data_IF_733455829819
#
_entry.id   IF_733455829819
#
_cell.length_a   1.000
_cell.length_b   1.000
_cell.length_c   1.000
_cell.angle_alpha   90.00
_cell.angle_beta   90.00
_cell.angle_gamma   90.00
#
_symmetry.space_group_name_H-M   'P 1'
#
loop_
_entity.id
_entity.type
_entity.pdbx_description
1 polymer ?
#
# COMPACT_ATOMS: atom_id res chain seq x y z
N UNK A 1 20.57 -17.74 54.70
CA UNK A 1 21.65 -16.98 53.73
C UNK A 1 21.73 -17.42 52.69
N UNK A 2 20.43 -16.80 51.36
CA UNK A 2 21.17 -16.40 50.05
C UNK A 2 20.14 -15.30 49.78
N UNK A 3 21.14 -14.36 49.61
CA UNK A 3 20.37 -12.78 49.03
C UNK A 3 20.38 -13.17 47.54
N UNK A 4 19.06 -13.10 47.17
CA UNK A 4 18.96 -12.57 45.78
C UNK A 4 18.68 -11.35 45.40
N UNK A 5 19.94 -10.88 44.56
CA UNK A 5 19.64 -9.93 44.16
C UNK A 5 19.22 -9.20 42.92
N UNK A 6 18.05 -8.67 42.96
CA UNK A 6 17.02 -8.50 41.57
C UNK A 6 17.76 -6.93 41.16
N UNK A 7 18.33 -7.24 40.39
CA UNK A 7 18.93 -6.14 39.08
C UNK A 7 17.86 -5.62 38.37
N UNK A 8 16.94 -4.55 38.99
CA UNK A 8 15.89 -3.72 38.31
C UNK A 8 16.99 -3.11 36.94
N UNK A 9 17.01 -3.36 35.87
CA UNK A 9 17.34 -2.61 34.80
C UNK A 9 16.28 -1.41 34.78
N UNK A 10 16.36 -0.16 35.52
CA UNK A 10 16.03 1.10 34.99
C UNK A 10 16.34 0.96 33.79
N UNK A 11 15.78 1.18 32.66
CA UNK A 11 15.82 1.57 31.24
C UNK A 11 15.52 2.86 31.55
N UNK A 12 16.33 4.10 31.43
CA UNK A 12 16.24 5.10 31.53
C UNK A 12 15.75 5.56 29.96
N UNK A 13 14.18 5.80 30.00
CA UNK A 13 13.97 6.68 28.51
C UNK A 13 13.79 8.18 28.65
N UNK A 14 15.79 8.14 28.65
CA UNK A 14 16.24 9.60 28.45
C UNK A 14 15.02 10.31 27.15
N UNK A 15 14.68 11.38 27.18
CA UNK A 15 14.41 12.05 26.29
C UNK A 15 14.87 12.01 24.66
N UNK A 16 15.05 10.89 24.31
CA UNK A 16 15.34 10.81 22.94
C UNK A 16 15.20 12.39 21.94
N UNK A 17 16.15 12.64 21.80
CA UNK A 17 16.07 13.45 20.71
C UNK A 17 16.23 12.77 19.24
N UNK A 18 15.34 13.12 18.18
CA UNK A 18 15.64 12.74 16.83
C UNK A 18 16.93 12.78 15.84
N UNK A 19 17.43 12.16 15.62
CA UNK A 19 19.13 12.38 15.00
C UNK A 19 18.64 13.51 14.02
N UNK A 20 19.79 14.80 13.99
CA UNK A 20 19.31 15.70 13.46
C UNK A 20 19.52 15.58 11.62
N UNK A 21 20.10 14.64 11.08
CA UNK A 21 20.18 14.06 9.77
C UNK A 21 18.11 13.77 9.63
N UNK A 22 17.37 13.06 10.26
CA UNK A 22 15.94 13.04 9.96
C UNK A 22 15.38 13.95 10.44
N UNK A 23 15.76 14.95 11.35
CA UNK A 23 15.29 16.65 11.61
C UNK A 23 15.50 17.12 10.10
N UNK A 24 16.81 17.03 9.37
CA UNK A 24 17.37 17.96 8.46
C UNK A 24 16.09 17.47 7.09
N UNK A 25 15.70 15.94 6.75
CA UNK A 25 15.04 15.60 5.67
C UNK A 25 13.88 15.86 6.08
N UNK A 26 12.69 15.92 7.37
CA UNK A 26 11.62 16.26 7.85
C UNK A 26 11.71 17.82 7.09
N UNK A 27 12.63 18.58 7.79
CA UNK A 27 12.43 20.26 7.54
C UNK A 27 12.66 20.19 5.77
N UNK A 28 13.31 19.32 5.08
CA UNK A 28 13.47 19.03 3.08
C UNK A 28 11.60 18.99 2.91
N UNK A 29 10.90 18.48 3.78
CA UNK A 29 9.88 17.73 3.03
C UNK A 29 9.00 19.13 2.48
N UNK A 30 8.52 19.10 1.37
CA UNK A 30 7.45 19.78 0.67
C UNK A 30 6.36 19.41 0.25
N UNK A 31 5.55 19.71 0.00
CA UNK A 31 4.25 19.15 -0.49
C UNK A 31 3.45 20.28 -0.90
N UNK A 32 3.76 19.97 -2.60
CA UNK A 32 3.02 21.41 -3.64
C UNK A 32 3.71 22.59 -2.65
N UNK A 33 3.00 23.63 -3.35
CA UNK A 33 3.54 25.11 -2.75
C UNK A 33 3.63 25.00 -1.39
N UNK A 34 4.30 24.02 -0.54
CA UNK A 34 3.48 24.60 0.85
C UNK A 34 4.85 25.08 1.44
N UNK A 35 5.04 25.87 1.92
CA UNK A 35 6.32 26.16 3.32
C UNK A 35 6.90 24.91 3.62
N UNK A 36 7.70 25.01 4.07
CA UNK A 36 9.04 24.13 4.72
C UNK A 36 8.43 24.07 6.08
N UNK A 37 8.25 22.92 6.28
CA UNK A 37 8.25 22.29 8.11
C UNK A 37 8.86 22.78 9.06
N UNK A 38 8.50 24.03 9.44
CA UNK A 38 9.02 24.48 10.80
C UNK A 38 8.02 24.67 12.40
N UNK A 39 8.58 24.30 13.25
CA UNK A 39 9.96 23.70 13.95
C UNK A 39 9.73 21.81 13.36
N UNK A 40 10.59 21.63 12.16
CA UNK A 40 10.59 20.42 12.42
C UNK A 40 10.61 19.26 13.20
N UNK A 41 12.05 19.46 14.21
CA UNK A 41 12.20 18.79 15.37
C UNK A 41 11.32 18.35 16.61
N UNK A 42 10.09 19.03 16.11
CA UNK A 42 9.04 19.24 17.65
C UNK A 42 8.06 18.03 16.94
N UNK A 43 8.23 17.54 15.56
CA UNK A 43 7.30 16.62 15.34
C UNK A 43 7.21 15.42 15.44
N UNK A 44 8.51 14.66 16.20
CA UNK A 44 9.29 13.63 16.19
C UNK A 44 8.58 12.99 17.59
N UNK A 45 7.80 11.72 18.23
CA UNK A 45 7.89 10.98 18.69
C UNK A 45 8.87 9.85 18.83
N UNK A 46 9.37 9.43 19.91
CA UNK A 46 10.11 8.22 19.66
C UNK A 46 9.36 7.03 19.63
N UNK A 47 9.05 5.85 18.81
CA UNK A 47 8.09 4.84 18.88
C UNK A 47 9.53 3.30 18.75
N UNK A 48 8.53 2.58 19.04
CA UNK A 48 10.00 1.05 19.00
C UNK A 48 8.86 -0.17 17.99
N UNK A 49 9.08 -0.28 16.59
CA UNK A 49 8.69 -0.79 15.61
C UNK A 49 9.83 -2.32 15.04
N UNK A 50 10.76 -1.96 15.46
CA UNK A 50 11.93 -2.64 14.91
C UNK A 50 12.24 -3.85 15.76
N UNK A 51 12.58 -3.16 17.39
CA UNK A 51 12.54 -3.76 18.52
C UNK A 51 14.28 -4.03 18.19
N UNK A 52 14.54 -3.24 17.77
CA UNK A 52 16.43 -3.49 17.70
C UNK A 52 17.01 -3.32 19.25
N UNK A 53 16.62 -2.40 20.27
CA UNK A 53 16.95 -1.73 20.56
C UNK A 53 17.54 -0.22 20.48
N UNK A 54 17.22 0.40 19.01
CA UNK A 54 17.23 1.46 18.79
C UNK A 54 16.22 2.04 18.41
N UNK A 55 15.94 3.75 18.95
CA UNK A 55 14.90 4.32 18.56
C UNK A 55 13.91 4.53 17.16
N UNK A 56 13.39 3.88 16.47
CA UNK A 56 11.86 4.09 16.07
C UNK A 56 11.45 5.92 15.90
N UNK A 57 11.12 6.56 14.86
CA UNK A 57 10.60 7.54 15.00
C UNK A 57 9.54 7.69 14.23
N UNK A 58 8.37 8.51 14.82
CA UNK A 58 7.25 8.92 14.21
C UNK A 58 7.18 10.13 13.99
N UNK A 59 7.05 10.87 12.63
CA UNK A 59 6.58 12.38 12.36
C UNK A 59 5.29 12.84 12.30
N UNK A 60 4.62 13.40 13.26
CA UNK A 60 3.28 14.05 13.11
C UNK A 60 3.29 15.51 12.77
N UNK A 61 2.74 15.20 11.21
CA UNK A 61 2.78 16.40 10.64
C UNK A 61 0.93 17.20 10.82
N UNK A 62 0.20 16.60 12.34
CA UNK A 62 -1.39 17.62 12.07
C UNK A 62 -0.69 18.97 13.45
N UNK A 63 0.20 18.99 13.80
CA UNK A 63 0.72 20.92 14.32
C UNK A 63 1.07 21.75 12.90
N UNK A 64 1.26 21.32 11.81
CA UNK A 64 1.61 22.17 10.63
C UNK A 64 0.13 22.24 10.05
N UNK A 65 -0.97 22.25 10.40
CA UNK A 65 -2.42 22.12 10.02
C UNK A 65 -2.42 21.95 8.84
N UNK A 66 -3.78 22.46 8.08
CA UNK A 66 -4.03 22.53 6.58
C UNK A 66 -3.36 22.43 5.42
N UNK A 67 -1.87 22.63 5.64
CA UNK A 67 -1.04 22.77 4.65
C UNK A 67 -0.68 21.41 4.29
N UNK A 68 -0.16 20.13 5.54
CA UNK A 68 -0.56 18.99 6.00
C UNK A 68 -1.54 18.04 6.34
N UNK A 69 -2.53 18.48 6.22
CA UNK A 69 -4.02 18.06 6.88
C UNK A 69 -5.07 18.43 5.81
N UNK A 70 -5.84 17.02 5.18
CA UNK A 70 -7.00 17.21 4.19
C UNK A 70 -8.31 16.31 4.36
N UNK A 71 -8.89 16.24 3.36
CA UNK A 71 -10.32 15.08 3.79
C UNK A 71 -9.65 14.13 3.55
N UNK A 72 -8.26 13.78 3.78
CA UNK A 72 -7.84 12.54 3.96
C UNK A 72 -7.21 12.18 4.82
N UNK A 73 -7.39 13.54 5.92
CA UNK A 73 -6.57 13.32 7.30
C UNK A 73 -5.18 13.91 7.23
N UNK A 74 -4.30 13.90 8.29
CA UNK A 74 -2.81 14.34 7.90
C UNK A 74 -1.60 13.39 7.66
N UNK A 75 -0.68 14.30 7.00
CA UNK A 75 0.45 13.29 6.88
C UNK A 75 0.99 12.70 7.99
N UNK A 76 1.70 11.30 8.19
CA UNK A 76 2.24 11.11 9.14
C UNK A 76 3.42 9.94 8.30
N UNK A 77 4.47 10.34 9.08
CA UNK A 77 5.54 9.66 8.37
C UNK A 77 6.31 8.55 9.34
N UNK A 78 7.03 7.54 9.63
CA UNK A 78 7.81 6.57 9.84
C UNK A 78 9.32 6.16 9.29
N UNK A 79 10.13 6.57 10.56
CA UNK A 79 11.53 6.52 10.62
C UNK A 79 11.61 4.85 11.15
N UNK A 80 12.28 3.62 10.49
CA UNK A 80 12.67 2.62 11.15
C UNK A 80 14.09 2.62 11.28
N UNK A 81 14.80 2.20 12.20
CA UNK A 81 15.88 1.57 12.78
C UNK A 81 16.54 0.69 11.60
N UNK A 82 17.70 0.48 11.22
CA UNK A 82 18.08 -0.63 10.50
C UNK A 82 19.20 -1.46 11.57
N UNK A 83 19.66 -2.83 11.08
CA UNK A 83 20.65 -3.38 11.82
C UNK A 83 22.11 -2.82 10.76
N UNK A 84 22.90 -2.25 11.66
CA UNK A 84 24.27 -1.66 11.43
C UNK A 84 23.90 -0.33 10.94
N UNK A 85 23.11 0.52 11.56
CA UNK A 85 22.38 1.85 11.88
C UNK A 85 21.77 2.84 10.56
N UNK A 86 21.58 3.91 10.90
CA UNK A 86 20.50 5.00 10.40
C UNK A 86 18.95 4.41 10.19
N UNK A 87 17.95 4.83 9.40
CA UNK A 87 16.96 4.80 9.24
C UNK A 87 16.45 4.47 8.18
N UNK A 88 15.08 3.80 7.54
CA UNK A 88 14.37 3.40 6.67
C UNK A 88 13.06 4.43 6.77
N UNK A 89 12.61 5.00 5.83
CA UNK A 89 11.44 5.76 5.85
C UNK A 89 10.64 4.41 5.16
N UNK A 90 9.63 3.93 6.09
CA UNK A 90 8.84 3.00 6.37
C UNK A 90 7.20 3.03 5.96
N UNK A 91 6.78 4.46 5.98
CA UNK A 91 5.26 4.85 5.88
C UNK A 91 5.70 6.51 5.70
N UNK A 92 5.14 7.01 4.82
CA UNK A 92 5.05 8.41 4.15
C UNK A 92 3.92 8.98 3.76
N UNK A 93 2.61 9.18 4.31
CA UNK A 93 1.10 9.13 3.61
C UNK A 93 0.18 9.98 4.30
N UNK A 94 -1.04 10.57 3.71
CA UNK A 94 -2.19 11.14 4.69
C UNK A 94 -2.86 10.04 5.02
N UNK A 95 -3.53 10.07 6.41
CA UNK A 95 -4.07 9.02 6.88
C UNK A 95 -5.11 10.02 7.67
N UNK A 96 -6.48 9.19 7.87
CA UNK A 96 -7.19 9.90 8.76
C UNK A 96 -7.28 9.41 10.41
N UNK A 97 -6.90 8.72 10.35
CA UNK A 97 -6.28 7.47 11.59
C UNK A 97 -4.75 7.01 11.63
N UNK A 98 -4.30 7.30 12.75
CA UNK A 98 -2.96 6.70 12.74
C UNK A 98 -2.78 5.84 13.81
N UNK A 99 -2.52 4.33 14.29
CA UNK A 99 -2.39 4.26 15.29
C UNK A 99 -0.98 2.63 14.81
N UNK A 100 0.11 3.10 16.19
CA UNK A 100 0.89 1.64 16.04
C UNK A 100 0.39 1.13 17.51
N UNK A 101 0.59 -0.22 16.93
CA UNK A 101 0.27 -1.13 18.36
C UNK A 101 1.22 -2.44 18.52
N UNK A 102 1.36 -2.61 19.63
CA UNK A 102 2.20 -3.84 19.98
C UNK A 102 1.24 -4.95 19.73
N UNK A 103 1.66 -6.12 19.19
CA UNK A 103 1.23 -7.67 18.90
C UNK A 103 2.38 -8.74 18.86
N UNK A 104 1.69 -9.46 19.47
CA UNK A 104 2.56 -10.80 19.92
C UNK A 104 3.44 -11.11 18.14
N UNK A 105 3.04 -10.85 17.35
CA UNK A 105 3.88 -10.92 15.93
C UNK A 105 4.46 -9.62 15.61
N UNK A 106 4.58 -8.87 16.49
CA UNK A 106 5.57 -7.48 16.24
C UNK A 106 4.54 -6.48 16.66
N UNK A 107 5.26 -4.99 15.95
CA UNK A 107 4.22 -3.78 15.69
C UNK A 107 3.39 -3.77 14.47
N UNK A 108 2.21 -3.40 14.71
CA UNK A 108 1.18 -3.00 14.13
C UNK A 108 0.90 -1.63 13.71
N UNK A 109 0.94 -1.19 12.14
CA UNK A 109 0.79 -0.23 12.28
C UNK A 109 -1.05 0.04 11.32
N UNK A 110 -2.03 0.91 11.68
CA UNK A 110 -3.37 0.55 11.72
C UNK A 110 -4.04 1.79 11.10
N UNK A 111 -4.31 2.37 10.16
CA UNK A 111 -4.36 3.56 9.40
C UNK A 111 -6.43 3.05 9.03
N UNK A 112 -6.74 4.41 8.42
CA UNK A 112 -7.76 4.66 8.42
C UNK A 112 -7.39 5.65 7.11
N UNK A 113 -7.83 5.54 5.82
CA UNK A 113 -7.62 6.45 4.94
C UNK A 113 -9.06 6.44 4.12
N UNK A 114 -8.94 7.78 2.92
CA UNK A 114 -9.81 8.26 2.61
C UNK A 114 -10.79 6.86 1.93
N UNK A 115 -12.11 7.10 2.18
CA UNK A 115 -13.02 5.71 1.36
C UNK A 115 -12.56 5.30 0.02
N UNK A 116 -12.75 5.73 -0.59
CA UNK A 116 -12.30 6.02 -2.26
C UNK A 116 -10.53 4.91 -2.36
N UNK A 117 -9.90 4.79 -1.87
CA UNK A 117 -8.80 3.57 -1.89
C UNK A 117 -9.23 2.35 -1.64
N UNK A 118 -10.11 1.77 -0.85
CA UNK A 118 -11.47 1.37 -0.68
C UNK A 118 -12.66 1.03 -2.09
N UNK A 119 -12.37 1.88 -3.15
CA UNK A 119 -13.50 1.91 -3.53
C UNK A 119 -15.00 2.28 -3.57
N UNK A 120 -14.88 3.23 -2.37
CA UNK A 120 -16.12 3.68 -1.89
C UNK A 120 -15.91 4.92 -1.68
N UNK A 121 -17.30 5.76 -1.72
CA UNK A 121 -17.52 7.52 -1.52
C UNK A 121 -16.31 7.69 -0.06
N UNK A 122 -15.88 8.75 -0.51
CA UNK A 122 -14.32 9.59 0.49
C UNK A 122 -14.75 9.40 1.70
N UNK A 123 -16.17 9.40 2.12
CA UNK A 123 -16.92 9.55 3.46
C UNK A 123 -16.59 8.48 4.39
N UNK A 124 -16.28 7.73 3.41
CA UNK A 124 -16.73 6.10 4.59
C UNK A 124 -15.10 5.67 4.75
N UNK A 125 -15.40 4.81 6.06
CA UNK A 125 -13.81 4.47 6.48
C UNK A 125 -13.53 3.24 5.31
N UNK A 126 -11.74 3.45 5.54
CA UNK A 126 -11.56 2.48 4.92
C UNK A 126 -9.96 1.99 5.73
N UNK A 127 -9.95 1.18 6.43
CA UNK A 127 -9.01 0.20 7.35
C UNK A 127 -8.43 -0.42 6.84
N UNK A 128 -6.99 -0.26 7.02
CA UNK A 128 -5.51 -0.99 6.49
C UNK A 128 -5.09 -0.81 7.78
N UNK A 129 -4.09 -2.61 7.82
CA UNK A 129 -3.42 -2.70 8.97
C UNK A 129 -2.28 -3.70 8.35
N UNK A 130 -1.25 -3.00 9.04
CA UNK A 130 0.17 -3.84 8.43
C UNK A 130 0.64 -4.15 9.43
N UNK A 131 2.03 -5.52 9.26
CA UNK A 131 2.68 -6.06 10.12
C UNK A 131 4.39 -5.42 9.49
N UNK A 132 5.36 -5.53 10.64
CA UNK A 132 6.50 -4.89 10.50
C UNK A 132 7.20 -5.85 9.98
N UNK A 133 8.49 -6.04 8.73
CA UNK A 133 8.43 -7.21 8.53
C UNK A 133 10.14 -6.94 8.31
N UNK A 134 11.08 -7.47 9.72
CA UNK A 134 12.20 -7.04 9.31
C UNK A 134 12.80 -7.39 8.30
N UNK A 135 12.70 -8.46 7.60
CA UNK A 135 13.82 -9.09 6.67
C UNK A 135 14.08 -8.63 5.30
N UNK A 136 11.94 -7.77 5.09
CA UNK A 136 11.96 -7.16 4.32
C UNK A 136 12.70 -4.98 4.50
N UNK A 137 13.09 -4.83 5.90
CA UNK A 137 12.39 -3.90 6.33
C UNK A 137 11.50 -2.93 5.81
N UNK A 138 9.92 -3.15 6.15
CA UNK A 138 9.02 -2.69 5.77
C UNK A 138 7.67 -3.08 6.19
N UNK A 139 6.55 -2.55 5.91
CA UNK A 139 5.07 -2.68 6.45
C UNK A 139 4.64 -3.74 5.40
N UNK A 140 4.06 -4.71 6.15
CA UNK A 140 3.44 -5.70 4.82
C UNK A 140 1.99 -5.92 5.49
N UNK A 141 0.91 -5.93 4.52
CA UNK A 141 -1.05 -5.95 4.67
C UNK A 141 -0.96 -6.80 5.11
N UNK A 142 -1.72 -7.17 6.25
CA UNK A 142 -2.46 -8.50 6.71
C UNK A 142 -4.10 -7.86 7.41
N UNK A 143 -4.92 -8.91 7.83
CA UNK A 143 -6.23 -8.77 7.91
C UNK A 143 -6.36 -7.33 9.33
N UNK A 144 -7.18 -6.57 8.81
CA UNK A 144 -7.13 -5.78 10.14
C UNK A 144 -7.95 -6.35 11.45
N UNK A 145 -8.24 -5.56 11.95
CA UNK A 145 -8.79 -6.14 13.95
C UNK A 145 -9.82 -6.57 13.19
N UNK A 146 -10.72 -6.34 12.66
CA UNK A 146 -12.26 -7.15 12.13
C UNK A 146 -12.33 -8.57 11.45
N UNK A 147 -10.40 -8.43 11.14
CA UNK A 147 -10.75 -9.92 10.30
C UNK A 147 -10.80 -9.47 8.59
N UNK A 148 -10.73 -8.33 8.61
CA UNK A 148 -10.92 -8.02 6.77
C UNK A 148 -9.62 -7.46 6.48
N UNK A 149 -9.44 -8.52 5.45
CA UNK A 149 -8.04 -8.34 4.48
C UNK A 149 -8.45 -8.17 3.31
N UNK A 150 -9.53 -7.62 2.70
CA UNK A 150 -9.42 -7.71 1.11
C UNK A 150 -9.50 -6.21 1.57
N UNK A 151 -8.06 -5.97 0.19
CA UNK A 151 -7.72 -4.73 -0.52
C UNK A 151 -8.03 -4.69 -1.91
N UNK A 152 -8.99 -3.80 -1.95
CA UNK A 152 -9.46 -2.67 -3.08
C UNK A 152 -8.66 -2.21 -4.35
N UNK A 153 -8.10 -2.85 -5.17
CA UNK A 153 -6.84 -1.89 -6.50
C UNK A 153 -7.41 -0.30 -6.84
N UNK A 154 -7.11 0.08 -7.27
CA UNK A 154 -5.53 0.12 -6.86
C UNK A 154 -4.57 -0.05 -5.67
N UNK A 155 -3.42 -0.77 -5.44
CA UNK A 155 -3.35 -1.07 -4.00
C UNK A 155 -2.95 0.19 -3.40
N UNK A 156 -3.74 0.94 -2.13
CA UNK A 156 -2.86 1.75 -1.17
C UNK A 156 -1.46 1.40 -1.04
N UNK A 157 -0.20 2.29 -1.06
CA UNK A 157 1.38 2.28 -1.19
C UNK A 157 1.21 2.65 0.26
N UNK A 158 2.26 2.35 1.35
CA UNK A 158 2.49 3.25 2.77
C UNK A 158 3.92 3.44 2.35
N UNK A 159 4.30 3.40 1.42
CA UNK A 159 5.21 5.02 0.11
C UNK A 159 5.28 4.02 -0.56
N UNK A 160 5.35 5.59 -1.62
CA UNK A 160 4.57 5.89 -2.82
C UNK A 160 6.24 4.89 -3.46
N UNK A 161 5.78 4.40 -4.86
CA UNK A 161 6.57 3.73 -5.45
C UNK A 161 7.64 4.57 -6.33
N UNK A 162 8.19 4.73 -6.17
CA UNK A 162 9.00 5.37 -7.34
C UNK A 162 9.26 3.81 -8.76
N UNK A 163 9.65 4.77 -9.67
CA UNK A 163 9.74 3.81 -11.25
C UNK A 163 11.10 3.44 -10.85
N UNK A 164 12.45 3.71 -10.40
CA UNK A 164 13.36 3.10 -10.22
C UNK A 164 13.17 1.96 -9.80
N UNK A 165 12.47 1.54 -8.93
CA UNK A 165 12.07 0.29 -7.69
C UNK A 165 11.26 -0.19 -8.73
N UNK A 166 10.73 -0.57 -9.58
CA UNK A 166 10.12 -1.20 -10.80
C UNK A 166 11.33 -2.64 -11.09
N UNK A 167 10.78 -3.66 -10.57
CA UNK A 167 11.45 -4.60 -11.55
C UNK A 167 11.98 -4.74 -12.90
N UNK A 168 12.90 -5.40 -13.21
CA UNK A 168 12.38 -5.15 -14.48
C UNK A 168 11.41 -5.91 -15.69
N UNK A 169 10.83 -6.83 -15.15
CA UNK A 169 9.79 -7.69 -15.76
C UNK A 169 8.62 -6.78 -15.16
N UNK A 170 8.41 -5.96 -14.56
CA UNK A 170 7.06 -5.14 -14.13
C UNK A 170 7.08 -3.87 -15.36
N UNK A 171 8.95 -3.00 -15.34
CA UNK A 171 8.81 -1.99 -15.99
C UNK A 171 8.51 -2.68 -17.88
N UNK A 172 8.70 -3.97 -17.98
CA UNK A 172 8.56 -4.79 -19.29
C UNK A 172 7.21 -4.89 -19.94
N UNK A 173 6.48 -5.31 -18.58
CA UNK A 173 5.06 -5.29 -18.63
C UNK A 173 4.54 -4.07 -18.93
N UNK A 174 4.44 -2.71 -18.07
CA UNK A 174 4.40 -1.64 -18.41
C UNK A 174 4.49 -1.31 -19.46
N UNK A 175 6.16 -1.09 -20.31
CA UNK A 175 6.22 -0.33 -21.69
C UNK A 175 5.65 -2.07 -22.68
N UNK A 176 5.54 -2.87 -22.61
CA UNK A 176 4.05 -4.00 -23.83
C UNK A 176 2.54 -3.36 -23.68
N UNK A 177 2.18 -3.37 -22.36
CA UNK A 177 0.61 -2.34 -22.56
C UNK A 177 0.87 -1.27 -22.99
N UNK A 178 1.92 -0.29 -22.98
CA UNK A 178 1.68 1.00 -23.64
C UNK A 178 2.10 0.80 -25.39
N UNK A 179 3.12 0.15 -25.37
CA UNK A 179 3.41 -0.11 -27.20
C UNK A 179 2.23 -0.74 -27.59
N UNK A 180 1.40 -1.58 -27.01
CA UNK A 180 -0.03 -1.71 -27.49
C UNK A 180 -0.97 -1.16 -27.73
N UNK A 181 -1.40 -0.56 -26.50
CA UNK A 181 -2.08 1.05 -26.98
C UNK A 181 -1.53 1.75 -28.39
N UNK A 182 -0.04 2.33 -28.42
CA UNK A 182 0.22 3.39 -29.27
C UNK A 182 -0.02 2.43 -30.72
N UNK A 183 -0.33 1.33 -30.65
CA UNK A 183 -0.29 0.18 -32.12
C UNK A 183 -2.00 0.56 -32.38
N UNK A 184 -2.87 1.15 -31.60
CA UNK A 184 -4.15 1.64 -31.72
C UNK A 184 -3.93 3.03 -32.01
N UNK A 185 -3.07 3.45 -32.08
CA UNK A 185 -3.29 5.39 -32.23
C UNK A 185 -3.35 6.13 -30.53
N UNK A 186 -3.85 4.94 -29.93
CA UNK A 186 -3.66 5.50 -28.23
C UNK A 186 -2.45 6.32 -27.72
N UNK A 187 -2.99 6.69 -26.67
CA UNK A 187 -2.04 7.37 -25.45
C UNK A 187 -2.06 6.32 -24.61
N UNK A 188 -1.22 5.75 -23.54
CA UNK A 188 -1.69 4.78 -22.34
C UNK A 188 -1.69 5.39 -21.24
N UNK A 189 -3.01 5.56 -20.60
CA UNK A 189 -2.88 6.43 -19.36
C UNK A 189 -3.12 5.57 -18.40
N UNK A 190 -2.77 6.52 -17.07
CA UNK A 190 -2.83 5.50 -16.14
C UNK A 190 -2.38 4.31 -15.32
N UNK A 191 -1.03 4.45 -15.87
CA UNK A 191 -0.32 2.64 -15.95
C UNK A 191 0.52 2.70 -14.31
N UNK A 192 -0.29 2.35 -13.65
CA UNK A 192 0.32 2.69 -12.36
C UNK A 192 0.83 1.09 -12.34
N UNK A 193 1.69 0.59 -11.25
CA UNK A 193 2.91 -0.13 -10.82
C UNK A 193 2.73 -0.22 -9.57
N UNK A 194 2.33 -1.23 -8.95
CA UNK A 194 1.64 -1.29 -7.40
C UNK A 194 2.33 -2.30 -6.63
N UNK A 195 3.15 -2.19 -5.55
CA UNK A 195 3.62 -3.56 -5.04
C UNK A 195 2.10 -4.66 -4.49
N UNK A 196 2.66 -5.61 -4.38
CA UNK A 196 1.46 -6.17 -4.18
C UNK A 196 1.89 -6.41 -2.73
N UNK A 197 0.96 -7.70 -2.17
CA UNK A 197 1.04 -8.97 -1.13
C UNK A 197 1.81 -9.71 -1.68
N UNK A 198 2.63 -11.22 -1.22
CA UNK A 198 2.87 -12.07 -1.58
C UNK A 198 1.73 -13.12 -2.01
N UNK A 199 1.70 -12.95 -3.56
CA UNK A 199 0.43 -13.95 -4.07
C UNK A 199 0.66 -15.58 -4.71
N UNK A 200 2.50 -15.66 -4.47
CA UNK A 200 3.37 -16.48 -4.89
C UNK A 200 3.98 -17.42 -3.80
N UNK A 201 3.75 -16.59 -2.55
CA UNK A 201 4.46 -17.78 -1.42
C UNK A 201 6.05 -17.98 -1.48
N UNK A 202 6.46 -16.90 -2.19
CA UNK A 202 8.09 -16.94 -1.86
C UNK A 202 8.65 -15.75 -1.41
N UNK A 203 7.73 -14.99 -0.47
CA UNK A 203 8.29 -14.29 0.69
C UNK A 203 8.26 -12.69 0.27
N UNK A 204 8.62 -12.48 -1.59
CA UNK A 204 8.89 -11.57 -1.84
C UNK A 204 7.11 -11.14 -2.26
N UNK A 205 7.30 -9.30 -2.06
CA UNK A 205 5.99 -8.68 -2.89
C UNK A 205 6.03 -9.14 -4.54
N UNK A 206 4.80 -9.05 -4.93
CA UNK A 206 4.68 -9.33 -6.45
C UNK A 206 4.49 -7.83 -6.72
N UNK A 207 3.90 -7.63 -7.70
CA UNK A 207 3.95 -6.22 -8.19
C UNK A 207 2.58 -6.32 -9.34
N UNK A 208 2.00 -5.70 -9.46
CA UNK A 208 0.62 -5.36 -10.18
C UNK A 208 0.75 -4.13 -11.05
N UNK A 209 1.12 -4.31 -12.48
CA UNK A 209 1.20 -3.04 -13.81
C UNK A 209 -0.43 -3.27 -14.33
N UNK A 210 -1.06 -1.98 -14.12
CA UNK A 210 -2.28 -1.80 -14.50
C UNK A 210 -3.51 -1.40 -13.34
N UNK A 211 -4.52 -1.10 -13.70
CA UNK A 211 -5.81 -1.16 -13.12
C UNK A 211 -7.31 -1.16 -14.23
N UNK A 212 -8.05 -0.73 -13.27
CA UNK A 212 -9.61 -0.24 -14.28
C UNK A 212 -9.15 1.34 -14.42
N UNK A 213 -8.44 1.95 -14.12
CA UNK A 213 -7.56 2.98 -13.87
C UNK A 213 -6.81 3.11 -15.26
N UNK A 214 -5.95 2.27 -15.32
CA UNK A 214 -5.07 2.65 -16.60
C UNK A 214 -6.17 2.38 -18.16
N UNK A 215 -5.59 2.82 -19.25
CA UNK A 215 -6.36 2.74 -20.26
C UNK A 215 -5.91 2.97 -21.47
N UNK A 216 -5.95 2.48 -22.88
CA UNK A 216 -5.73 2.94 -24.00
C UNK A 216 -6.71 4.06 -24.42
N UNK A 217 -6.28 5.67 -24.01
CA UNK A 217 -7.09 6.52 -24.93
C UNK A 217 -6.70 7.18 -26.17
N UNK A 218 -7.45 7.79 -26.95
CA UNK A 218 -7.08 8.52 -27.84
C UNK A 218 -7.35 10.20 -28.00
N UNK A 219 -6.93 11.22 -28.45
CA UNK A 219 -7.43 12.78 -28.37
C UNK A 219 -9.17 12.19 -29.16
N UNK A 220 -9.93 12.35 -29.11
CA UNK A 220 -10.38 12.87 -30.23
C UNK A 220 -10.60 13.90 -30.78
N UNK A 221 -11.73 14.42 -31.61
CA UNK A 221 -12.05 15.12 -33.14
C UNK A 221 -12.10 16.34 -32.15
N UNK A 222 -13.17 16.61 -30.81
CA UNK A 222 -13.31 17.30 -30.27
C UNK A 222 -12.52 17.76 -28.84
N UNK A 223 -11.47 16.82 -29.12
CA UNK A 223 -10.26 16.92 -27.77
C UNK A 223 -10.64 15.96 -26.41
N UNK A 224 -11.80 15.71 -26.46
CA UNK A 224 -12.68 14.57 -25.55
C UNK A 224 -11.52 13.84 -25.40
N UNK A 225 -11.04 13.01 -24.47
CA UNK A 225 -10.32 11.52 -24.26
C UNK A 225 -11.44 10.57 -24.63
N UNK A 226 -10.82 9.50 -25.96
CA UNK A 226 -12.01 8.19 -26.11
C UNK A 226 -11.09 7.25 -25.24
N UNK A 227 -11.81 5.58 -25.03
CA UNK A 227 -10.79 4.51 -25.65
C UNK A 227 -10.72 4.65 -26.69
N UNK A 228 -9.66 3.77 -26.87
CA UNK A 228 -9.50 3.14 -28.18
C UNK A 228 -8.79 1.35 -28.04
N UNK A 229 -8.95 1.23 -26.57
CA UNK A 229 -8.31 -0.15 -26.27
C UNK A 229 -8.86 -0.44 -24.73
N UNK A 230 -8.92 -1.87 -24.13
CA UNK A 230 -9.20 -2.08 -22.82
C UNK A 230 -8.12 -1.88 -22.04
N UNK A 231 -7.97 -2.40 -20.70
CA UNK A 231 -7.08 -1.82 -19.78
C UNK A 231 -6.30 -3.23 -19.01
N UNK A 232 -5.42 -3.79 -19.93
CA UNK A 232 -4.25 -4.20 -19.69
C UNK A 232 -4.25 -4.67 -17.96
N UNK A 233 -4.22 -5.49 -17.14
CA UNK A 233 -3.47 -5.92 -15.89
C UNK A 233 -2.54 -6.84 -16.30
N UNK A 234 -1.19 -6.89 -15.12
CA UNK A 234 -0.01 -7.67 -15.22
C UNK A 234 -0.03 -7.98 -13.66
N UNK A 235 0.08 -9.11 -13.34
CA UNK A 235 0.94 -9.58 -12.10
C UNK A 235 2.00 -10.35 -12.64
N UNK A 236 3.13 -9.53 -12.06
CA UNK A 236 4.47 -10.17 -11.79
C UNK A 236 5.04 -10.43 -10.84
N UNK A 237 5.87 -11.75 -10.87
CA UNK A 237 6.57 -12.11 -9.41
C UNK A 237 8.10 -12.60 -10.20
N UNK A 238 8.93 -12.21 -9.23
CA UNK A 238 10.02 -11.85 -9.92
C UNK A 238 10.79 -11.23 -11.21
N UNK A 239 11.36 -11.99 -11.84
CA UNK A 239 11.03 -11.90 -13.76
C UNK A 239 10.49 -12.23 -14.51
N UNK A 240 9.28 -13.17 -13.88
CA UNK A 240 8.24 -13.45 -14.88
C UNK A 240 6.49 -13.19 -14.67
N UNK A 241 5.92 -12.86 -15.82
CA UNK A 241 4.57 -12.51 -15.83
C UNK A 241 3.76 -13.51 -15.23
N UNK A 242 2.88 -13.67 -14.04
CA UNK A 242 2.20 -15.17 -13.80
C UNK A 242 0.72 -14.88 -13.64
N UNK A 243 0.42 -13.65 -13.75
CA UNK A 243 -1.33 -13.22 -14.77
C UNK A 243 -1.22 -11.92 -15.83
N UNK A 244 -2.14 -12.58 -16.69
CA UNK A 244 -2.47 -11.41 -17.45
C UNK A 244 -4.31 -11.27 -17.54
N UNK A 245 -4.23 -10.30 -17.67
CA UNK A 245 -5.93 -9.86 -17.67
C UNK A 245 -6.00 -8.91 -18.30
N UNK A 246 -7.13 -8.84 -19.47
CA UNK A 246 -7.85 -7.79 -20.51
C UNK A 246 -8.23 -6.50 -19.12
N UNK A 247 -8.82 -6.80 -18.71
CA UNK A 247 -9.69 -5.80 -17.77
C UNK A 247 -10.07 -5.87 -16.66
N UNK A 248 -9.81 -6.56 -15.46
CA UNK A 248 -10.05 -6.05 -14.26
C UNK A 248 -10.09 -5.04 -13.18
N UNK A 249 -11.40 -4.54 -12.67
CA UNK A 249 -11.33 -4.18 -11.32
C UNK A 249 -10.60 -5.45 -10.25
N UNK A 250 -9.94 -4.90 -9.45
CA UNK A 250 -9.12 -6.38 -8.96
C UNK A 250 -9.40 -5.85 -7.39
N UNK A 251 -9.05 -6.96 -6.67
CA UNK A 251 -8.41 -6.81 -5.31
C UNK A 251 -7.52 -8.16 -4.90
N UNK A 252 -6.94 -7.59 -3.59
CA UNK A 252 -6.16 -9.00 -3.17
C UNK A 252 -6.31 -9.34 -1.63
N UNK A 253 -7.02 -10.23 -1.30
CA UNK A 253 -7.00 -10.80 -0.09
C UNK A 253 -5.73 -11.48 0.66
N UNK A 254 -5.68 -10.75 1.33
CA UNK A 254 -4.53 -11.56 2.55
C UNK A 254 -5.05 -11.86 3.54
N UNK A 255 -6.13 -12.26 3.69
CA UNK A 255 -6.83 -13.38 4.85
C UNK A 255 -5.71 -14.45 4.65
N UNK A 256 -5.64 -15.24 3.75
CA UNK A 256 -4.55 -16.34 3.61
C UNK A 256 -3.48 -15.66 3.18
N UNK A 257 -2.02 -16.73 3.20
CA UNK A 257 -1.03 -16.64 2.83
C UNK A 257 -0.62 -17.85 2.26
N UNK A 258 -0.37 -17.80 0.92
CA UNK A 258 -0.42 -16.73 0.13
C UNK A 258 -1.71 -15.90 -0.47
N UNK A 259 -1.01 -14.92 -0.24
CA UNK A 259 -2.89 -14.09 -0.42
C UNK A 259 -3.25 -14.45 -1.84
N UNK A 260 -4.83 -14.32 -2.20
CA UNK A 260 -5.32 -14.54 -3.29
C UNK A 260 -5.52 -13.07 -4.11
N UNK A 261 -5.04 -13.36 -5.81
CA UNK A 261 -5.62 -11.91 -6.24
C UNK A 261 -6.93 -12.05 -7.07
N UNK A 262 -8.00 -11.66 -6.66
CA UNK A 262 -9.30 -11.49 -6.93
C UNK A 262 -9.49 -10.60 -8.03
N UNK A 263 -10.23 -11.22 -9.41
CA UNK A 263 -10.86 -10.34 -10.69
C UNK A 263 -12.27 -10.06 -9.65
N UNK A 264 -12.77 -9.04 -9.67
CA UNK A 264 -14.43 -8.26 -9.72
C UNK A 264 -14.77 -8.04 -10.69
N UNK A 265 -15.98 -8.51 -10.68
CA UNK A 265 -16.74 -7.74 -12.01
C UNK A 265 -17.42 -6.33 -11.60
N UNK A 266 -17.55 -5.46 -12.44
CA UNK A 266 -17.85 -4.14 -12.18
C UNK A 266 -19.36 -3.92 -11.45
N UNK A 267 -19.70 -3.08 -11.15
CA UNK A 267 -21.10 -2.55 -10.40
C UNK A 267 -22.13 -2.08 -11.58
N UNK A 268 -22.33 -1.81 -12.85
CA UNK A 268 -23.22 -1.88 -13.57
C UNK A 268 -23.60 -3.45 -14.33
N UNK A 269 -22.42 -4.43 -14.18
CA UNK A 269 -23.19 -5.65 -13.94
C UNK A 269 -23.57 -6.41 -12.82
N UNK A 270 -23.31 -5.78 -11.76
CA UNK A 270 -24.03 -5.82 -10.56
C UNK A 270 -24.81 -5.15 -9.85
N UNK A 271 -25.36 -4.41 -10.57
CA UNK A 271 -26.39 -3.53 -9.68
C UNK A 271 -26.55 -2.40 -9.20
N UNK A 272 -25.48 -1.53 -9.14
CA UNK A 272 -24.73 -0.26 -8.70
C UNK A 272 -24.28 -0.34 -7.49
N UNK A 273 -24.48 1.26 -6.61
CA UNK A 273 -24.15 1.54 -5.17
C UNK A 273 -24.57 0.91 -4.53
N UNK A 274 -26.03 0.23 -4.38
CA UNK A 274 -27.20 -0.26 -3.94
C UNK A 274 -26.92 -1.99 -3.94
N UNK A 275 -26.61 -2.73 -3.27
CA UNK A 275 -26.73 -3.81 -2.71
C UNK A 275 -26.74 -5.17 -4.35
N UNK A 276 -25.17 -6.03 -4.28
CA UNK A 276 -25.59 -7.45 -4.76
C UNK A 276 -23.76 -6.96 -4.09
N UNK A 277 -22.95 -8.26 -3.38
CA UNK A 277 -21.82 -8.50 -3.97
C UNK A 277 -21.13 -9.06 -5.22
N UNK A 278 -20.33 -8.30 -5.86
CA UNK A 278 -20.32 -8.99 -7.04
C UNK A 278 -19.64 -10.53 -7.32
N UNK A 279 -19.75 -11.18 -8.44
CA UNK A 279 -19.15 -12.03 -8.86
C UNK A 279 -17.73 -12.08 -8.50
N UNK A 280 -16.89 -12.66 -7.74
CA UNK A 280 -15.00 -12.54 -7.96
C UNK A 280 -14.64 -13.89 -8.57
N UNK A 281 -13.47 -13.75 -9.34
CA UNK A 281 -12.80 -14.94 -9.40
C UNK A 281 -11.46 -14.47 -8.78
N UNK A 282 -11.45 -15.86 -8.17
CA UNK A 282 -10.12 -16.17 -6.91
C UNK A 282 -9.10 -17.04 -8.20
N UNK A 283 -7.56 -16.18 -8.07
CA UNK A 283 -6.87 -16.81 -8.62
C UNK A 283 -5.61 -16.95 -7.48
N UNK A 284 -4.75 -17.89 -8.12
CA UNK A 284 -4.23 -18.72 -6.47
C UNK A 284 -3.08 -19.22 -7.36
N UNK A 285 -2.00 -19.34 -6.68
CA UNK A 285 -0.63 -19.64 -6.83
C UNK A 285 -0.51 -21.10 -7.39
N UNK A 286 -0.30 -21.74 -8.63
CA UNK A 286 -0.13 -22.61 -8.55
C UNK A 286 1.19 -23.05 -9.47
N UNK A 287 2.17 -23.89 -8.34
CA UNK A 287 3.80 -23.93 -8.31
C UNK A 287 4.32 -24.93 -9.44
N UNK A 288 3.12 -26.20 -10.42
CA UNK A 288 4.00 -26.48 -11.29
C UNK A 288 3.46 -25.57 -12.20
N UNK A 289 2.26 -24.74 -12.76
CA UNK A 289 2.08 -23.85 -14.33
C UNK A 289 2.98 -23.07 -13.92
N UNK A 290 3.52 -22.75 -12.86
CA UNK A 290 4.34 -21.33 -12.73
C UNK A 290 3.51 -20.09 -13.03
N UNK A 291 1.82 -20.05 -12.57
CA UNK A 291 0.94 -18.67 -12.69
C UNK A 291 0.23 -18.48 -11.55
N UNK A 292 -0.73 -17.63 -11.54
CA UNK A 292 -1.95 -17.51 -11.09
C UNK A 292 -3.02 -18.49 -12.05
N UNK A 293 -3.88 -18.98 -11.23
CA UNK A 293 -5.12 -19.82 -11.98
C UNK A 293 -6.00 -19.83 -11.34
N UNK A 294 -6.87 -19.18 -12.35
CA UNK A 294 -8.92 -18.95 -11.64
C UNK A 294 -9.29 -20.06 -11.19
N UNK A 295 -9.77 -19.83 -10.10
CA UNK A 295 -11.00 -20.91 -9.39
C UNK A 295 -12.28 -20.42 -9.31
N UNK A 296 -13.23 -21.21 -8.84
CA UNK A 296 -14.48 -21.11 -8.76
C UNK A 296 -14.84 -19.70 -8.66
N UNK A 297 -15.91 -18.92 -9.56
CA UNK A 297 -15.78 -17.80 -9.20
C UNK A 297 -16.94 -17.67 -8.07
N UNK A 298 -16.93 -17.13 -6.63
CA UNK A 298 -17.39 -16.94 -5.33
C UNK A 298 -17.98 -15.47 -5.50
N UNK A 299 -19.49 -15.83 -4.83
CA UNK A 299 -20.01 -14.00 -4.26
C UNK A 299 -18.94 -13.44 -3.40
N UNK A 300 -18.72 -12.05 -3.84
CA UNK A 300 -17.81 -11.41 -2.95
C UNK A 300 -18.55 -11.25 -1.37
N UNK A 301 -17.93 -10.50 -0.64
CA UNK A 301 -18.17 -9.99 0.62
C UNK A 301 -18.94 -8.63 0.39
N UNK A 302 -20.13 -8.77 0.21
CA UNK A 302 -20.90 -7.30 0.77
C UNK A 302 -19.18 -6.32 1.58
N UNK A 303 -18.98 -5.02 0.85
CA UNK A 303 -18.40 -4.31 1.52
C UNK A 303 -19.78 -3.62 2.54
N UNK A 304 -19.20 -4.19 4.40
CA UNK A 304 -20.19 -3.86 5.11
C UNK A 304 -20.06 -2.08 5.02
N UNK A 305 -21.20 -1.42 4.65
CA UNK A 305 -21.64 -0.13 5.14
C UNK A 305 -22.24 -0.47 6.37
N UNK A 306 -21.16 -0.37 7.23
CA UNK A 306 -22.07 0.40 8.38
C UNK A 306 -22.43 1.74 8.61
#
# INVERSE_FOLDING_TARGET
MKTIWIVAALLLAGCATAPPELVARVQEDIKDDMPPVRPAGRLFAPVNISHDGAPDWHVDYEPQGMAWCGTGGCTHKLFVSRPGGGHVVAFDEQVRQFALRRAPAGTLLEIEIHGTYCGLSGVNDCYRSFRWDEVQGRFIEQPNRQGDGRLAGPLFQALPVATADYPPAAAAALLELTAACERLGGQYGGGLVTRSPDLTGDGDPDWIVGSEYSGCIARGPDGEPAPVGESGLRVVSGDTVVLSLDSPVYAVDVATMPATFLSVTTAEDCGGYEQQACMEIPYRWDAAARRLLAGTPVRGRSLRLE
#
